data_IF_868484751689
#
_entry.id   IF_868484751689
#
_cell.length_a   1.000
_cell.length_b   1.000
_cell.length_c   1.000
_cell.angle_alpha   90.00
_cell.angle_beta   90.00
_cell.angle_gamma   90.00
#
_symmetry.space_group_name_H-M   'P 1'
#
loop_
_entity.id
_entity.type
_entity.pdbx_description
1 polymer ?
#
# COMPACT_ATOMS: atom_id res chain seq x y z
N UNK A 1 4.95 13.30 12.22
CA UNK A 1 5.38 12.95 10.49
C UNK A 1 5.29 13.96 9.50
N UNK A 2 6.24 13.98 8.36
CA UNK A 2 5.68 14.82 7.37
C UNK A 2 4.51 14.22 6.68
N UNK A 3 3.68 15.25 5.88
CA UNK A 3 2.65 14.73 5.28
C UNK A 3 3.52 13.50 3.80
N UNK A 4 2.20 12.53 3.81
CA UNK A 4 2.85 11.73 2.54
C UNK A 4 3.10 12.38 1.39
N UNK A 5 2.20 13.47 0.85
CA UNK A 5 2.69 13.86 -0.67
C UNK A 5 3.74 14.91 -0.50
N UNK A 6 4.46 15.03 1.10
CA UNK A 6 6.13 15.34 0.56
C UNK A 6 7.04 14.73 1.05
N UNK A 7 6.70 13.21 1.39
CA UNK A 7 7.52 11.91 1.58
C UNK A 7 7.69 11.27 0.35
N UNK A 8 6.66 11.28 -0.86
CA UNK A 8 6.35 11.13 -1.80
C UNK A 8 7.31 11.90 -2.77
N UNK A 9 7.17 13.34 -2.27
CA UNK A 9 7.92 14.10 -3.73
C UNK A 9 9.47 13.81 -3.39
N UNK A 10 9.85 13.65 -2.25
CA UNK A 10 11.20 13.21 -1.91
C UNK A 10 11.80 12.09 -2.33
N UNK A 11 10.71 10.88 -2.58
CA UNK A 11 11.31 9.73 -3.22
C UNK A 11 11.29 9.84 -4.78
N UNK A 12 11.05 10.91 -5.24
CA UNK A 12 10.89 11.36 -7.12
C UNK A 12 9.56 11.23 -7.64
N UNK A 13 8.56 11.46 -6.44
CA UNK A 13 7.16 11.95 -7.39
C UNK A 13 6.63 12.93 -7.68
N UNK A 14 5.94 13.15 -8.87
CA UNK A 14 6.08 14.62 -9.54
C UNK A 14 4.87 15.46 -8.62
N UNK A 15 4.69 16.43 -8.56
CA UNK A 15 3.58 17.34 -8.07
C UNK A 15 2.32 17.11 -8.75
N UNK A 16 1.32 17.03 -8.07
CA UNK A 16 -0.10 16.89 -8.41
C UNK A 16 -1.14 17.27 -7.65
N UNK A 17 -2.22 17.44 -8.10
CA UNK A 17 -3.19 17.89 -6.82
C UNK A 17 -3.65 16.66 -6.04
N UNK A 18 -3.26 15.75 -6.37
CA UNK A 18 -4.34 14.28 -6.49
C UNK A 18 -4.45 14.19 -4.70
N UNK A 19 -5.05 13.38 -4.49
CA UNK A 19 -4.62 12.91 -2.69
C UNK A 19 -4.01 11.38 -2.44
N UNK A 20 -3.17 11.46 -1.65
CA UNK A 20 -2.16 10.54 -1.52
C UNK A 20 -2.05 9.78 -0.11
N UNK A 21 -1.83 8.29 -0.19
CA UNK A 21 -1.93 7.48 0.99
C UNK A 21 -0.90 6.41 1.24
N UNK A 22 0.21 6.64 2.18
CA UNK A 22 0.99 4.99 1.89
C UNK A 22 0.47 3.70 1.78
N UNK A 23 1.22 3.00 1.19
CA UNK A 23 0.52 1.25 0.62
C UNK A 23 1.63 0.78 0.55
N UNK A 24 2.28 0.76 2.17
CA UNK A 24 3.76 0.03 1.76
C UNK A 24 3.38 -1.73 1.47
N UNK A 25 3.82 -2.30 0.82
CA UNK A 25 3.70 -4.03 0.39
C UNK A 25 4.50 -4.61 1.82
N UNK A 26 3.67 -5.54 2.14
CA UNK A 26 3.53 -6.77 3.08
C UNK A 26 3.68 -8.02 3.10
N UNK A 27 3.72 -8.52 3.76
CA UNK A 27 3.50 -9.47 3.92
C UNK A 27 2.64 -10.37 5.31
N UNK A 28 1.32 -10.73 5.38
CA UNK A 28 0.34 -11.08 6.28
C UNK A 28 0.74 -12.57 6.21
N UNK A 29 0.44 -12.91 7.62
CA UNK A 29 0.47 -14.40 8.05
C UNK A 29 -0.55 -14.33 8.92
N UNK A 30 -1.43 -15.42 8.72
CA UNK A 30 -2.39 -15.81 9.80
C UNK A 30 -1.48 -16.84 10.31
N UNK A 31 -2.30 -16.90 11.33
CA UNK A 31 -1.64 -17.94 12.61
C UNK A 31 -3.30 -18.08 13.32
N UNK A 32 -3.15 -18.96 14.54
CA UNK A 32 -3.88 -19.36 15.75
C UNK A 32 -4.38 -18.21 16.25
N UNK A 33 -3.46 -17.48 17.05
CA UNK A 33 -3.86 -16.02 17.54
C UNK A 33 -4.13 -14.92 16.73
N UNK A 34 -4.02 -15.45 15.50
CA UNK A 34 -4.77 -13.77 14.58
C UNK A 34 -3.74 -13.70 13.03
N UNK A 35 -3.82 -12.57 12.72
CA UNK A 35 -3.23 -12.37 11.56
C UNK A 35 -1.83 -11.04 11.85
N UNK A 36 -1.06 -11.41 11.31
CA UNK A 36 0.63 -10.87 11.50
C UNK A 36 1.05 -10.46 10.08
N UNK A 37 1.66 -9.14 10.63
CA UNK A 37 2.58 -8.41 9.77
C UNK A 37 3.61 -8.60 9.39
N UNK A 38 5.02 -8.82 8.51
CA UNK A 38 6.17 -8.63 8.31
C UNK A 38 6.33 -7.75 6.74
N UNK A 39 6.80 -6.65 7.49
CA UNK A 39 7.00 -5.43 6.70
C UNK A 39 8.69 -5.62 5.66
N UNK A 40 7.83 -4.84 4.57
CA UNK A 40 8.56 -4.37 2.96
C UNK A 40 10.37 -4.58 3.90
N UNK A 41 11.32 -4.42 4.66
CA UNK A 41 12.34 -4.60 4.90
C UNK A 41 12.86 -5.94 5.46
N UNK A 42 11.98 -6.81 5.67
CA UNK A 42 12.37 -8.38 6.09
C UNK A 42 12.01 -8.87 4.38
N UNK A 43 11.57 -8.76 3.68
CA UNK A 43 11.03 -9.39 2.30
C UNK A 43 12.01 -8.86 1.36
N UNK A 44 13.04 -8.18 1.51
CA UNK A 44 13.76 -7.91 0.60
C UNK A 44 13.29 -7.95 -1.56
N UNK A 45 12.65 -6.75 -1.54
CA UNK A 45 11.92 -6.93 -2.68
C UNK A 45 12.60 -6.15 -3.49
N UNK A 46 12.67 -6.88 -4.80
CA UNK A 46 13.14 -5.86 -5.61
C UNK A 46 12.95 -5.26 -6.47
N UNK A 47 13.11 -4.29 -7.15
CA UNK A 47 12.38 -3.01 -7.87
C UNK A 47 11.24 -3.68 -9.43
N UNK A 48 11.83 -4.73 -9.73
CA UNK A 48 11.00 -4.93 -11.02
C UNK A 48 10.25 -6.03 -10.08
N UNK A 49 10.34 -6.87 -9.21
CA UNK A 49 8.79 -7.50 -8.41
C UNK A 49 7.70 -6.54 -8.12
N UNK A 50 8.11 -5.39 -7.23
CA UNK A 50 7.58 -3.82 -6.86
C UNK A 50 6.44 -3.70 -8.16
N UNK A 51 7.44 -2.89 -8.91
CA UNK A 51 6.80 -2.57 -10.14
C UNK A 51 5.50 -3.73 -10.87
N UNK A 52 6.23 -4.79 -10.88
CA UNK A 52 5.32 -5.87 -11.60
C UNK A 52 3.99 -6.23 -10.96
N UNK A 53 4.03 -6.30 -10.05
CA UNK A 53 2.75 -5.90 -8.81
C UNK A 53 1.98 -5.05 -8.33
N UNK A 54 2.12 -3.94 -8.77
CA UNK A 54 1.90 -2.02 -8.80
C UNK A 54 1.40 -2.28 -10.35
N UNK A 55 1.81 -2.87 -11.49
CA UNK A 55 1.39 -2.95 -12.53
C UNK A 55 0.01 -3.71 -12.87
N UNK A 56 -0.24 -4.54 -11.71
CA UNK A 56 -0.96 -5.76 -12.09
C UNK A 56 -2.45 -5.25 -11.24
N UNK A 57 -1.99 -4.60 -10.36
CA UNK A 57 -2.91 -3.81 -9.27
C UNK A 57 -3.68 -2.21 -10.27
N UNK A 58 -2.54 -1.99 -11.14
CA UNK A 58 -2.98 -0.61 -11.74
C UNK A 58 -4.53 -0.93 -13.20
N UNK A 59 -4.17 -1.99 -13.53
CA UNK A 59 -4.72 -2.71 -14.45
C UNK A 59 -5.95 -3.03 -13.86
N UNK A 60 -6.43 -3.85 -12.48
CA UNK A 60 -7.05 -3.75 -12.09
C UNK A 60 -7.66 -2.76 -11.63
N UNK A 61 -7.52 -1.91 -11.04
CA UNK A 61 -8.14 -0.95 -10.10
C UNK A 61 -8.34 0.91 -10.61
N UNK A 62 -7.59 0.85 -11.92
CA UNK A 62 -7.81 2.21 -11.90
C UNK A 62 -8.89 2.37 -12.84
N UNK A 63 -10.09 1.60 -13.12
CA UNK A 63 -11.45 2.05 -13.15
C UNK A 63 -12.09 2.79 -12.13
N UNK A 64 -11.27 2.65 -10.74
CA UNK A 64 -12.13 3.25 -9.44
C UNK A 64 -11.08 4.27 -9.07
N UNK A 65 -10.36 5.08 -10.03
CA UNK A 65 -9.68 6.27 -9.99
C UNK A 65 -8.46 5.32 -8.88
N UNK A 66 -8.20 4.43 -8.93
CA UNK A 66 -6.97 4.20 -7.72
C UNK A 66 -5.57 4.06 -8.75
N UNK A 67 -4.31 4.29 -8.30
CA UNK A 67 -3.44 4.19 -9.24
C UNK A 67 -2.12 3.76 -7.68
N UNK A 68 -1.70 2.50 -7.66
CA UNK A 68 -0.66 2.54 -7.12
C UNK A 68 1.04 3.04 -7.70
N UNK A 69 2.03 3.69 -7.09
CA UNK A 69 3.09 4.13 -7.33
C UNK A 69 4.12 3.76 -6.28
N UNK A 70 4.92 2.36 -7.18
CA UNK A 70 6.53 2.28 -6.08
C UNK A 70 7.95 3.00 -6.67
N UNK A 71 7.51 3.99 -5.82
CA UNK A 71 8.88 4.80 -6.04
C UNK A 71 10.28 4.30 -5.30
N UNK A 72 9.66 3.21 -4.55
CA UNK A 72 10.87 2.96 -3.96
C UNK A 72 10.46 1.38 -3.96
N UNK A 73 11.14 -0.05 -4.08
CA UNK A 73 10.68 -1.00 -3.48
C UNK A 73 9.53 -1.44 -2.41
N UNK A 74 10.42 -0.94 -0.73
CA UNK A 74 9.71 -1.31 0.16
C UNK A 74 8.66 0.37 0.42
N UNK A 75 8.47 1.24 -0.29
CA UNK A 75 7.63 1.88 -0.26
C UNK A 75 6.73 2.73 -1.04
N UNK A 76 5.70 2.35 -1.59
CA UNK A 76 4.56 2.48 -2.33
C UNK A 76 3.44 3.50 -1.99
N UNK A 77 2.89 4.33 -2.78
CA UNK A 77 2.01 5.25 -2.45
C UNK A 77 0.58 4.96 -3.64
N UNK A 78 -0.66 5.16 -2.73
CA UNK A 78 -1.97 4.85 -3.65
C UNK A 78 -2.39 6.45 -3.78
N UNK A 79 -2.59 6.53 -4.98
CA UNK A 79 -3.10 7.89 -5.44
C UNK A 79 -4.91 7.16 -5.65
N UNK A 80 -5.52 8.41 -4.76
CA UNK A 80 -6.90 9.00 -4.82
C UNK A 80 -7.54 10.17 -5.61
N UNK A 81 -8.54 9.86 -6.31
CA UNK A 81 -9.55 10.87 -6.87
C UNK A 81 -9.75 11.90 -5.45
N UNK A 82 -10.11 11.71 -4.22
CA UNK A 82 -10.52 12.90 -3.48
C UNK A 82 -10.13 11.95 -2.03
N UNK A 83 -10.25 12.91 -0.82
CA UNK A 83 -10.71 12.09 0.58
C UNK A 83 -10.99 10.79 0.17
N UNK A 84 -10.74 9.66 1.23
CA UNK A 84 -10.97 8.78 0.82
C UNK A 84 -11.76 7.97 1.99
N UNK A 85 -12.56 9.04 3.05
CA UNK A 85 -13.00 8.76 4.77
C UNK A 85 -12.82 7.78 5.52
N UNK A 86 -11.62 7.04 5.34
CA UNK A 86 -11.42 5.88 6.16
C UNK A 86 -9.95 6.51 6.75
N UNK A 87 -9.65 5.99 8.12
CA UNK A 87 -8.61 6.28 8.81
C UNK A 87 -7.65 5.17 9.15
N UNK A 88 -6.65 5.13 9.43
CA UNK A 88 -5.60 3.86 9.54
C UNK A 88 -4.54 3.66 10.17
N UNK A 89 -4.09 3.32 11.02
CA UNK A 89 -2.97 3.32 11.90
C UNK A 89 -1.87 3.16 11.32
N UNK A 90 -0.51 3.56 11.37
CA UNK A 90 0.90 3.73 10.87
C UNK A 90 1.27 2.05 11.16
N UNK A 91 2.18 2.00 10.14
CA UNK A 91 2.91 0.81 9.96
C UNK A 91 3.55 0.14 11.05
N UNK A 92 4.05 0.84 11.74
CA UNK A 92 4.96 0.65 13.02
C UNK A 92 3.91 0.21 13.92
N UNK A 93 2.92 0.49 14.08
CA UNK A 93 1.69 0.22 15.10
C UNK A 93 1.53 -1.32 14.55
N UNK A 94 1.14 -1.92 13.47
CA UNK A 94 0.71 -3.12 13.45
C UNK A 94 2.00 -4.37 13.43
N UNK A 95 3.03 -3.64 13.11
CA UNK A 95 4.66 -4.88 13.20
C UNK A 95 4.13 -5.77 14.54
N UNK A 96 4.10 -6.92 14.37
CA UNK A 96 3.87 -7.86 16.29
C UNK A 96 2.70 -7.90 16.69
N UNK A 97 1.72 -7.16 16.11
CA UNK A 97 0.09 -7.26 16.68
C UNK A 97 -0.71 -8.05 15.51
N UNK A 98 -1.85 -8.45 16.43
CA UNK A 98 -2.68 -9.36 15.24
C UNK A 98 -3.29 -7.76 14.97
N UNK A 99 -3.10 -7.45 13.13
CA UNK A 99 -3.75 -6.70 12.58
C UNK A 99 -5.19 -6.66 12.53
N UNK A 100 -6.05 -7.55 12.78
CA UNK A 100 -7.63 -7.60 12.67
C UNK A 100 -8.24 -6.25 13.57
N UNK A 101 -7.50 -6.21 14.46
CA UNK A 101 -8.00 -4.68 15.51
C UNK A 101 -7.31 -3.36 14.94
N UNK A 102 -6.47 -3.54 13.69
CA UNK A 102 -5.54 -2.36 13.38
C UNK A 102 -6.02 -2.17 11.64
N UNK A 103 -7.34 -3.02 11.10
CA UNK A 103 -7.44 -2.36 9.73
C UNK A 103 -8.26 -0.83 9.87
N UNK A 104 -8.09 -0.48 8.51
CA UNK A 104 -8.68 0.77 8.19
C UNK A 104 -10.07 1.14 8.84
N UNK A 105 -10.38 2.22 9.66
CA UNK A 105 -11.86 2.34 10.68
C UNK A 105 -12.47 3.62 9.97
N UNK A 106 -13.59 4.07 10.36
CA UNK A 106 -14.53 5.24 9.87
C UNK A 106 -15.53 4.90 9.04
N UNK A 107 -16.14 5.67 8.40
CA UNK A 107 -17.13 5.63 7.68
C UNK A 107 -17.01 4.58 6.55
N UNK A 108 -15.84 4.86 5.70
CA UNK A 108 -15.66 4.15 3.94
C UNK A 108 -15.32 2.51 4.77
N UNK A 109 -14.99 2.36 5.95
CA UNK A 109 -13.71 0.79 6.00
C UNK A 109 -14.17 -0.22 5.93
N UNK A 110 -15.46 -0.75 5.20
CA UNK A 110 -16.34 -1.33 4.07
C UNK A 110 -15.47 -1.59 2.99
N UNK A 111 -15.66 -0.33 2.28
CA UNK A 111 -15.02 0.03 1.00
C UNK A 111 -13.36 -0.39 0.95
N UNK A 112 -12.52 -0.26 2.22
CA UNK A 112 -12.04 -0.52 2.00
C UNK A 112 -11.03 -1.52 2.79
N UNK A 113 -11.85 -2.32 3.37
CA UNK A 113 -11.73 -4.09 3.56
C UNK A 113 -11.74 -5.00 2.51
N UNK A 114 -12.71 -4.24 1.92
CA UNK A 114 -13.24 -4.64 -0.21
C UNK A 114 -11.99 -4.91 -1.03
N UNK A 115 -11.37 -3.63 -0.87
CA UNK A 115 -9.98 -3.58 -1.71
C UNK A 115 -8.92 -3.84 -1.27
N UNK A 116 -9.04 -4.04 0.50
CA UNK A 116 -7.71 -4.69 0.38
C UNK A 116 -8.02 -6.06 0.68
N UNK A 117 -8.62 -7.07 0.41
CA UNK A 117 -9.06 -8.18 -0.12
C UNK A 117 -8.87 -8.41 -1.14
N UNK A 118 -9.33 -7.61 -2.19
CA UNK A 118 -9.64 -8.40 -3.50
C UNK A 118 -8.13 -8.17 -3.81
N UNK A 119 -7.36 -7.20 -3.70
CA UNK A 119 -6.13 -7.48 -3.89
C UNK A 119 -4.97 -7.67 -3.13
N UNK A 120 -5.50 -8.73 -1.73
CA UNK A 120 -4.45 -10.08 -1.18
C UNK A 120 -4.61 -11.16 -2.73
N UNK A 121 -6.19 -10.98 -3.00
CA UNK A 121 -6.43 -12.33 -3.85
C UNK A 121 -5.70 -11.91 -5.08
N UNK A 122 -5.65 -10.77 -5.82
CA UNK A 122 -4.65 -10.41 -6.96
C UNK A 122 -3.04 -10.88 -6.70
N UNK A 123 -2.77 -10.21 -5.63
CA UNK A 123 -1.49 -10.28 -5.08
C UNK A 123 -0.73 -12.07 -5.08
N UNK A 124 -1.62 -12.72 -4.68
CA UNK A 124 -1.60 -14.02 -4.17
C UNK A 124 -1.39 -14.83 -5.61
N UNK A 125 -1.92 -14.00 -6.44
CA UNK A 125 -2.47 -14.96 -7.59
C UNK A 125 -0.83 -14.84 -8.81
N UNK A 126 -0.37 -14.13 -8.23
CA UNK A 126 0.62 -13.17 -8.90
C UNK A 126 2.06 -13.91 -9.23
N UNK A 127 2.28 -13.85 -10.93
CA UNK A 127 3.59 -15.13 -10.85
C UNK A 127 4.99 -14.47 -9.82
N UNK A 128 4.96 -13.38 -9.82
CA UNK A 128 6.15 -13.00 -8.62
C UNK A 128 6.17 -13.63 -7.65
N UNK A 129 5.10 -13.88 -6.64
CA UNK A 129 4.77 -14.02 -5.25
C UNK A 129 4.87 -15.91 -5.53
N UNK A 130 4.43 -16.32 -6.80
CA UNK A 130 4.96 -17.99 -7.23
C UNK A 130 6.47 -17.97 -7.13
N UNK A 131 7.36 -17.12 -8.02
CA UNK A 131 8.51 -17.45 -8.16
C UNK A 131 8.99 -17.13 -6.68
N UNK A 132 8.75 -16.13 -5.56
CA UNK A 132 9.21 -15.91 -4.67
C UNK A 132 9.48 -17.23 -3.73
N UNK A 133 8.00 -17.55 -3.84
CA UNK A 133 7.75 -19.09 -2.90
C UNK A 133 8.40 -19.93 -3.34
N UNK A 134 9.05 -20.43 -4.59
CA UNK A 134 10.13 -21.26 -5.41
C UNK A 134 11.43 -21.13 -4.66
N UNK A 135 11.53 -19.93 -4.40
CA UNK A 135 12.88 -19.30 -3.61
C UNK A 135 12.69 -19.58 -2.18
N UNK A 136 11.72 -20.08 -1.41
CA UNK A 136 11.64 -20.06 -0.10
C UNK A 136 11.64 -18.50 0.20
N UNK A 137 11.02 -17.32 -0.63
CA UNK A 137 11.17 -15.97 0.27
C UNK A 137 9.73 -15.72 -0.11
N UNK A 138 9.42 -14.71 1.64
CA UNK A 138 8.19 -14.60 1.51
C UNK A 138 7.19 -14.10 0.53
N UNK A 139 5.76 -14.26 0.03
CA UNK A 139 5.07 -13.18 -1.22
C UNK A 139 4.82 -12.19 0.04
N UNK A 140 4.61 -11.00 -1.42
CA UNK A 140 4.21 -9.82 -0.57
C UNK A 140 2.55 -10.17 -1.08
N UNK A 141 1.67 -10.95 -0.27
CA UNK A 141 0.67 -10.95 -0.24
C UNK A 141 -0.57 -9.39 -0.08
N UNK A 142 0.27 -8.42 0.41
CA UNK A 142 -0.40 -7.10 0.08
C UNK A 142 -0.04 -5.75 0.57
N UNK A 143 -1.01 -4.68 0.62
CA UNK A 143 0.31 -3.65 0.88
C UNK A 143 -0.63 -2.78 2.82
N UNK A 144 0.37 -2.28 3.35
CA UNK A 144 -0.82 -1.52 4.50
C UNK A 144 -0.81 0.05 4.14
N UNK A 145 -2.14 0.46 4.08
CA UNK A 145 -2.41 1.66 4.36
C UNK A 145 -2.05 2.53 5.62
N UNK A 146 -1.56 3.79 5.46
CA UNK A 146 -1.48 4.53 6.39
C UNK A 146 -1.17 6.35 5.95
N UNK A 147 -1.55 6.96 7.11
CA UNK A 147 -1.27 8.27 7.14
C UNK A 147 -2.03 8.98 5.57
N UNK A 148 -1.95 10.19 5.25
CA UNK A 148 -2.29 10.29 3.77
C UNK A 148 -3.02 12.10 4.20
N UNK A 149 -2.95 12.54 2.86
CA UNK A 149 -3.27 13.71 2.64
C UNK A 149 -3.45 14.38 1.44
N UNK A 150 -3.81 15.81 1.03
CA UNK A 150 -4.06 16.19 -0.05
C UNK A 150 -2.39 16.35 -0.30
N UNK A 151 -1.95 16.31 -1.89
CA UNK A 151 -0.97 16.76 -2.49
C UNK A 151 -1.14 18.26 -1.82
N UNK A 152 0.14 19.19 -1.52
CA UNK A 152 0.37 20.52 -1.56
C UNK A 152 0.30 21.09 -3.15
N UNK A 153 -1.01 21.93 -2.34
CA UNK A 153 -1.13 22.97 -4.16
C UNK A 153 -0.35 24.19 -4.02
N UNK A 154 0.58 23.98 -5.97
CA UNK A 154 1.34 24.58 -6.16
C UNK A 154 1.04 25.69 -5.17
N UNK A 155 1.55 26.57 -4.94
CA UNK A 155 1.62 28.25 -5.03
C UNK A 155 1.94 28.96 -6.48
N UNK A 156 0.57 29.51 -6.50
CA UNK A 156 0.71 30.50 -7.75
C UNK A 156 1.61 31.58 -7.41
N UNK A 157 2.36 31.34 -8.27
CA UNK A 157 4.02 32.78 -8.77
C UNK A 157 2.57 33.63 -9.00
N UNK A 158 2.44 34.88 -8.20
CA UNK A 158 2.43 36.06 -8.84
C UNK A 158 3.31 36.69 -9.42
#
# INVERSE_FOLDING_TARGET
ALPISVTRLADGGAVDGGWWQRADPVHLRPDLRGVFLADARMLALEAAEARALVESFNQTFAADGLRLEALRPERWYLRLPADPDVRAHPLETAIGRDIRALLPYGPAKARWHKLLTEAQMLFHAHPINQAREARNQLPINGFWLWGGGPAPKPKAVD
#
